data_IF_073422137756
#
_entry.id   IF_073422137756
#
_cell.length_a   1.000
_cell.length_b   1.000
_cell.length_c   1.000
_cell.angle_alpha   90.00
_cell.angle_beta   90.00
_cell.angle_gamma   90.00
#
_symmetry.space_group_name_H-M   'P 1'
#
loop_
_entity.id
_entity.type
_entity.pdbx_description
1 polymer ?
#
# COMPACT_ATOMS: atom_id res chain seq x y z
N UNK A 1 1.25 -32.50 -13.11
CA UNK A 1 0.38 -31.88 -12.06
C UNK A 1 1.44 -30.51 -11.86
N UNK A 2 0.68 -29.91 -11.25
CA UNK A 2 1.80 -28.29 -10.93
C UNK A 2 1.21 -27.64 -9.69
N UNK A 3 1.42 -26.53 -10.03
CA UNK A 3 0.69 -25.03 -8.89
C UNK A 3 0.89 -24.27 -10.05
N UNK A 4 -0.42 -23.46 -9.94
CA UNK A 4 -0.66 -22.48 -10.50
C UNK A 4 -1.08 -21.21 -9.68
N UNK A 5 -0.20 -19.91 -9.70
CA UNK A 5 -0.37 -18.08 -9.49
C UNK A 5 -0.72 -17.61 -10.48
N UNK A 6 -1.70 -16.92 -10.61
CA UNK A 6 -2.45 -15.83 -11.38
C UNK A 6 -2.19 -14.35 -10.56
N UNK A 7 -1.66 -13.30 -10.81
CA UNK A 7 -1.78 -12.20 -10.48
C UNK A 7 -2.65 -11.19 -11.36
N UNK A 8 -3.60 -11.04 -10.94
CA UNK A 8 -4.13 -9.82 -11.71
C UNK A 8 -4.25 -8.60 -11.76
N UNK A 9 -4.04 -7.86 -12.47
CA UNK A 9 -3.84 -6.46 -12.80
C UNK A 9 -3.60 -5.21 -11.87
N UNK A 10 -4.95 -6.08 -11.10
CA UNK A 10 -5.83 -5.09 -9.78
C UNK A 10 -5.01 -5.48 -8.56
N UNK A 11 -3.80 -6.36 -8.80
CA UNK A 11 -3.28 -7.29 -7.42
C UNK A 11 -3.32 -7.98 -6.84
N UNK A 12 -4.81 -8.61 -7.34
CA UNK A 12 -5.32 -9.47 -6.63
C UNK A 12 -4.68 -11.03 -7.35
N UNK A 13 -4.43 -12.10 -6.37
CA UNK A 13 -3.72 -13.43 -6.95
C UNK A 13 -4.72 -14.18 -6.10
N UNK A 14 -4.81 -14.79 -7.61
CA UNK A 14 -4.88 -16.43 -7.04
C UNK A 14 -4.25 -17.57 -7.07
N UNK A 15 -4.34 -18.27 -6.27
CA UNK A 15 -3.22 -19.37 -6.06
C UNK A 15 -3.82 -21.34 -6.35
N UNK A 16 -3.53 -21.90 -6.62
CA UNK A 16 -4.11 -23.29 -6.82
C UNK A 16 -2.49 -24.10 -6.96
N UNK A 17 -3.18 -25.06 -5.45
CA UNK A 17 -2.03 -24.98 -4.57
C UNK A 17 -1.53 -26.66 -5.39
N UNK A 18 -2.45 -27.11 -5.83
CA UNK A 18 -2.23 -28.45 -7.11
C UNK A 18 -3.41 -28.99 -7.99
N UNK A 19 -2.80 -29.04 -9.07
CA UNK A 19 -4.09 -28.80 -10.30
C UNK A 19 -3.52 -30.29 -11.53
N UNK A 20 -4.46 -30.45 -12.10
CA UNK A 20 -4.09 -31.05 -13.62
C UNK A 20 -4.75 -29.46 -14.61
N UNK A 21 -3.23 -29.52 -15.68
CA UNK A 21 -3.97 -29.01 -16.98
C UNK A 21 -3.92 -29.69 -17.94
N UNK A 22 -5.03 -29.63 -18.34
CA UNK A 22 -4.96 -29.75 -20.18
C UNK A 22 -5.49 -28.71 -20.78
N UNK A 23 -5.09 -28.30 -21.91
CA UNK A 23 -4.97 -27.07 -22.42
C UNK A 23 -4.73 -27.44 -23.93
N UNK A 24 -5.63 -26.70 -24.91
CA UNK A 24 -5.79 -26.72 -26.63
C UNK A 24 -5.39 -25.07 -26.59
N UNK A 25 -4.52 -25.10 -27.75
CA UNK A 25 -4.30 -23.79 -27.97
C UNK A 25 -5.68 -23.33 -29.08
N UNK A 26 -6.18 -22.54 -29.43
CA UNK A 26 -7.15 -21.94 -30.22
C UNK A 26 -7.01 -20.22 -30.71
N UNK A 27 -6.33 -20.34 -31.86
CA UNK A 27 -6.43 -19.08 -32.27
C UNK A 27 -5.71 -19.31 -33.84
N UNK A 28 -5.65 -18.19 -34.45
CA UNK A 28 -4.95 -18.02 -35.88
C UNK A 28 -4.39 -17.43 -35.29
N UNK A 29 -2.83 -17.91 -36.20
CA UNK A 29 -1.35 -17.34 -36.41
C UNK A 29 -1.79 -16.60 -37.88
N UNK A 30 -1.10 -15.14 -37.18
CA UNK A 30 -1.11 -14.00 -38.32
C UNK A 30 -2.52 -13.30 -38.59
N UNK A 31 -3.64 -13.16 -37.63
CA UNK A 31 -4.60 -12.30 -37.58
C UNK A 31 -4.44 -11.01 -36.60
N UNK A 32 -4.99 -10.24 -36.64
CA UNK A 32 -5.24 -8.70 -35.63
C UNK A 32 -5.88 -9.47 -33.73
N UNK A 33 -6.37 -10.66 -34.15
CA UNK A 33 -7.03 -10.79 -32.74
C UNK A 33 -5.81 -11.47 -31.78
N UNK A 34 -5.74 -11.83 -30.26
CA UNK A 34 -4.83 -12.50 -29.95
C UNK A 34 -5.31 -13.86 -29.53
N UNK A 35 -4.12 -14.82 -30.06
CA UNK A 35 -3.55 -16.18 -29.60
C UNK A 35 -4.86 -16.32 -28.05
N UNK A 36 -5.88 -17.12 -28.23
CA UNK A 36 -6.33 -17.61 -26.81
C UNK A 36 -5.49 -18.54 -26.19
N UNK A 37 -5.63 -18.96 -24.96
CA UNK A 37 -5.42 -20.25 -24.47
C UNK A 37 -6.69 -20.84 -24.04
N UNK A 38 -7.52 -21.68 -24.43
CA UNK A 38 -8.30 -22.50 -23.71
C UNK A 38 -8.49 -23.31 -22.81
N UNK A 39 -7.69 -22.92 -21.69
CA UNK A 39 -7.22 -24.21 -20.19
C UNK A 39 -8.48 -24.97 -19.58
N UNK A 40 -8.50 -25.90 -19.69
CA UNK A 40 -9.22 -26.88 -18.50
C UNK A 40 -8.41 -27.26 -17.42
N UNK A 41 -8.50 -26.72 -16.35
CA UNK A 41 -8.05 -26.87 -15.15
C UNK A 41 -9.03 -28.36 -13.97
N UNK A 42 -8.34 -28.86 -13.79
CA UNK A 42 -9.25 -30.18 -12.45
C UNK A 42 -8.23 -29.66 -11.36
N UNK A 43 -8.74 -29.30 -10.12
CA UNK A 43 -8.12 -28.88 -8.82
C UNK A 43 -8.08 -30.32 -8.33
N UNK A 44 -7.01 -30.23 -7.92
CA UNK A 44 -7.00 -31.24 -6.58
C UNK A 44 -6.55 -31.37 -5.72
N UNK A 45 -7.34 -32.09 -4.67
CA UNK A 45 -6.74 -32.32 -3.19
C UNK A 45 -5.54 -31.43 -3.04
N UNK A 46 -5.03 -30.92 -1.95
CA UNK A 46 -3.87 -30.60 -1.71
C UNK A 46 -3.62 -31.76 -0.56
N UNK A 47 -1.86 -32.43 -0.64
CA UNK A 47 -1.53 -33.52 0.07
C UNK A 47 -1.39 -33.18 1.70
N UNK A 48 -1.67 -32.15 1.89
CA UNK A 48 -1.44 -31.26 3.62
C UNK A 48 -2.68 -31.15 3.92
N UNK A 49 -3.91 -31.62 2.75
CA UNK A 49 -5.60 -31.53 4.10
C UNK A 49 -6.18 -30.59 3.92
N UNK A 50 -5.05 -29.15 3.08
CA UNK A 50 -5.92 -27.73 3.38
C UNK A 50 -6.41 -27.25 1.86
N UNK A 51 -6.79 -26.28 1.65
CA UNK A 51 -8.02 -25.98 0.62
C UNK A 51 -7.00 -25.86 -0.79
N UNK A 52 -7.54 -26.38 -1.69
CA UNK A 52 -6.92 -26.59 -2.67
C UNK A 52 -7.12 -25.14 -3.62
N UNK A 53 -7.18 -23.76 -3.09
CA UNK A 53 -6.89 -22.66 -3.57
C UNK A 53 -7.49 -21.61 -2.26
N UNK A 54 -6.33 -20.86 -3.06
CA UNK A 54 -6.95 -19.55 -1.98
C UNK A 54 -7.05 -18.48 -2.78
N UNK A 55 -7.40 -17.45 -2.55
CA UNK A 55 -7.83 -16.05 -3.20
C UNK A 55 -7.67 -15.04 -2.07
N UNK A 56 -6.50 -14.29 -2.59
CA UNK A 56 -6.22 -13.00 -2.07
C UNK A 56 -6.78 -11.42 -2.98
N UNK A 57 -7.79 -11.22 -2.13
CA UNK A 57 -8.24 -9.81 -2.69
C UNK A 57 -8.04 -8.51 -2.01
N UNK A 58 -6.59 -8.44 -1.20
CA UNK A 58 -6.48 -7.43 -0.53
C UNK A 58 -5.84 -6.45 -1.44
N UNK A 59 -6.00 -5.97 -2.06
CA UNK A 59 -5.08 -4.67 -3.07
C UNK A 59 -4.44 -4.22 -2.10
N UNK A 60 -2.82 -3.94 -2.26
CA UNK A 60 -2.06 -3.02 -1.01
C UNK A 60 -2.20 -1.73 -1.27
N UNK A 61 -2.91 -0.88 -0.20
CA UNK A 61 -3.01 0.48 -0.36
C UNK A 61 -2.29 1.06 1.12
N UNK A 62 -1.96 2.34 0.87
CA UNK A 62 -1.56 3.35 2.22
C UNK A 62 -2.93 4.47 1.86
N UNK A 63 -2.94 5.16 2.88
CA UNK A 63 -3.65 6.58 2.69
C UNK A 63 -3.43 7.48 3.92
N UNK A 64 -3.63 8.70 4.02
CA UNK A 64 -3.61 9.35 5.27
C UNK A 64 -4.19 10.93 4.91
N UNK A 65 -5.06 11.32 6.29
CA UNK A 65 -6.17 12.28 5.66
C UNK A 65 -6.00 12.84 7.14
N UNK A 66 -5.78 14.08 7.17
CA UNK A 66 -5.73 15.15 5.76
C UNK A 66 -4.83 14.53 5.48
N UNK A 67 -3.86 15.25 4.14
CA UNK A 67 -2.71 14.98 3.47
C UNK A 67 -1.71 15.98 3.62
N UNK A 68 -2.06 17.34 4.51
CA UNK A 68 -1.52 18.35 5.05
C UNK A 68 -2.36 18.80 6.40
N UNK A 69 -1.10 19.06 7.13
CA UNK A 69 -1.40 20.10 8.61
C UNK A 69 -0.48 21.40 8.25
N UNK A 70 -1.49 22.56 8.78
CA UNK A 70 -0.60 24.02 8.91
C UNK A 70 -0.19 23.96 10.74
N UNK A 71 0.47 24.41 11.12
CA UNK A 71 0.62 24.62 12.44
C UNK A 71 0.70 26.57 12.77
N UNK A 72 0.15 26.84 13.83
CA UNK A 72 0.49 27.61 14.19
C UNK A 72 2.09 28.24 15.06
N UNK A 73 2.88 29.27 14.62
CA UNK A 73 3.97 29.87 15.40
C UNK A 73 4.05 29.31 17.08
N UNK A 74 3.31 29.51 17.39
CA UNK A 74 3.47 29.27 18.99
C UNK A 74 3.74 27.29 19.19
N UNK A 75 3.41 26.59 18.26
CA UNK A 75 3.52 25.35 18.06
C UNK A 75 2.28 24.39 18.93
N UNK A 76 2.09 23.50 18.89
CA UNK A 76 0.64 23.03 18.69
C UNK A 76 0.62 21.24 18.13
N UNK A 77 -0.30 20.61 18.54
CA UNK A 77 -0.06 19.13 18.31
C UNK A 77 -1.98 18.74 17.57
N UNK A 78 -1.61 18.22 16.04
CA UNK A 78 -2.63 17.89 15.20
C UNK A 78 -2.47 16.26 14.92
N UNK A 79 -3.63 15.94 15.09
CA UNK A 79 -4.00 14.66 14.59
C UNK A 79 -4.11 13.94 13.27
N UNK A 80 -3.47 13.34 12.15
CA UNK A 80 -4.07 12.56 11.14
C UNK A 80 -4.75 10.64 11.32
N UNK A 81 -5.71 10.48 10.53
CA UNK A 81 -5.78 9.49 10.48
C UNK A 81 -4.99 8.53 9.16
N UNK A 82 -4.40 7.27 9.59
CA UNK A 82 -3.90 6.20 8.50
C UNK A 82 -4.86 5.14 7.84
N UNK A 83 -4.81 5.39 6.91
CA UNK A 83 -5.12 3.34 6.60
C UNK A 83 -4.57 3.27 5.80
N UNK A 84 -4.54 1.44 6.08
CA UNK A 84 -2.88 0.87 5.22
C UNK A 84 -4.18 -0.50 5.32
N UNK A 85 -3.80 -1.30 4.16
CA UNK A 85 -3.83 -2.82 4.06
C UNK A 85 -3.23 -3.85 4.91
N UNK A 86 -1.67 -3.04 5.21
CA UNK A 86 -0.79 -4.05 6.53
C UNK A 86 0.10 -2.59 7.32
N UNK A 87 1.15 -3.67 7.92
CA UNK A 87 2.11 -2.93 8.54
C UNK A 87 2.73 -1.75 7.50
N UNK A 88 3.16 -0.65 8.02
CA UNK A 88 3.29 0.70 6.84
C UNK A 88 5.06 0.59 8.03
N UNK A 89 5.65 2.40 7.60
CA UNK A 89 7.34 2.68 7.93
C UNK A 89 6.91 4.40 7.98
N UNK A 90 7.03 4.95 9.15
CA UNK A 90 7.40 6.32 9.09
C UNK A 90 8.78 6.65 8.26
N UNK A 91 8.97 7.62 7.45
CA UNK A 91 9.90 8.14 7.22
C UNK A 91 10.20 9.42 7.87
N UNK A 92 11.80 9.69 6.98
CA UNK A 92 12.15 11.13 7.89
C UNK A 92 11.15 12.35 8.44
N UNK A 93 11.06 12.39 10.14
CA UNK A 93 10.25 13.80 10.35
C UNK A 93 11.17 14.97 10.55
N UNK A 94 10.66 16.20 9.87
CA UNK A 94 11.55 17.23 9.64
C UNK A 94 11.70 17.49 11.01
N UNK A 95 13.08 18.69 10.97
CA UNK A 95 13.14 19.23 12.06
C UNK A 95 11.72 20.01 12.55
N UNK A 96 11.99 20.59 13.84
CA UNK A 96 10.67 21.16 14.44
C UNK A 96 9.43 20.70 14.50
N UNK A 97 9.61 19.31 14.23
CA UNK A 97 8.00 18.45 14.36
C UNK A 97 8.68 16.98 14.82
N UNK A 98 7.39 16.53 15.78
CA UNK A 98 7.80 15.27 16.32
C UNK A 98 6.53 14.83 16.02
N UNK A 99 6.96 13.34 16.02
CA UNK A 99 5.89 12.12 15.33
C UNK A 99 5.39 11.41 16.40
N UNK A 100 4.39 10.66 16.42
CA UNK A 100 4.17 9.95 17.43
C UNK A 100 2.52 8.96 16.61
N UNK A 101 2.86 7.43 17.03
CA UNK A 101 1.71 6.72 16.54
C UNK A 101 0.98 5.96 17.47
N UNK A 102 -0.13 5.67 17.63
CA UNK A 102 -0.58 5.04 18.75
C UNK A 102 -1.89 4.50 17.98
N UNK A 103 -1.85 3.52 17.81
CA UNK A 103 -3.38 2.60 17.77
C UNK A 103 -3.74 3.28 16.44
N UNK A 104 -3.04 3.13 15.15
CA UNK A 104 -3.30 3.42 13.83
C UNK A 104 -3.99 5.13 13.51
N UNK A 105 -3.54 6.16 14.92
CA UNK A 105 -3.53 7.20 15.00
C UNK A 105 -2.62 7.84 15.20
N UNK A 106 -2.27 8.81 13.80
CA UNK A 106 -0.38 9.64 13.95
C UNK A 106 -0.85 10.58 14.64
N UNK A 107 -0.55 11.48 15.63
CA UNK A 107 -0.08 12.87 16.19
C UNK A 107 1.25 13.29 15.93
N UNK A 108 0.86 14.27 15.12
CA UNK A 108 2.46 15.64 14.78
C UNK A 108 2.28 16.45 15.80
N UNK A 109 3.80 16.76 16.82
CA UNK A 109 3.79 18.00 17.24
C UNK A 109 4.48 18.75 16.84
N UNK A 110 4.42 20.10 16.49
CA UNK A 110 4.68 21.27 15.81
C UNK A 110 5.51 21.78 17.40
N UNK A 111 6.76 21.73 17.57
CA UNK A 111 7.24 22.79 18.57
C UNK A 111 7.46 24.31 17.89
N UNK A 112 7.18 25.45 19.22
CA UNK A 112 7.32 26.66 18.62
C UNK A 112 8.57 27.12 18.13
N UNK A 113 8.00 27.95 16.57
CA UNK A 113 8.93 28.70 15.66
C UNK A 113 9.31 30.02 16.19
N UNK A 114 10.41 29.88 16.22
CA UNK A 114 10.92 31.58 16.83
C UNK A 114 11.50 32.09 15.48
N UNK A 115 11.58 31.59 13.86
CA UNK A 115 12.01 31.95 12.94
C UNK A 115 11.43 32.03 11.84
N UNK A 116 11.66 31.64 10.27
CA UNK A 116 11.23 31.83 9.22
C UNK A 116 10.42 30.24 9.28
N UNK A 117 9.21 30.60 8.36
CA UNK A 117 8.20 29.47 7.91
C UNK A 117 8.49 28.05 7.82
N UNK A 118 8.72 27.18 8.24
CA UNK A 118 9.21 26.19 8.59
C UNK A 118 7.94 25.42 7.22
N UNK A 119 8.28 24.44 6.42
CA UNK A 119 7.74 23.24 5.56
C UNK A 119 8.28 22.01 5.28
N UNK A 120 7.52 21.21 5.53
CA UNK A 120 8.19 19.79 5.36
C UNK A 120 7.31 18.58 4.76
N UNK A 121 7.68 17.30 5.31
CA UNK A 121 7.12 16.27 4.79
C UNK A 121 7.53 15.18 5.18
N UNK A 122 6.68 14.30 5.47
CA UNK A 122 6.84 12.78 6.37
C UNK A 122 6.50 11.59 4.94
N UNK A 123 6.64 11.03 5.02
CA UNK A 123 6.31 9.69 3.93
C UNK A 123 5.84 8.79 4.71
N UNK A 124 5.12 8.00 4.83
CA UNK A 124 4.31 6.92 4.90
C UNK A 124 4.25 5.54 4.11
N UNK A 125 4.62 4.65 4.23
CA UNK A 125 5.32 3.14 3.24
C UNK A 125 4.95 2.16 3.68
N UNK A 126 4.10 1.19 3.03
CA UNK A 126 3.85 0.14 2.73
C UNK A 126 4.62 -1.30 3.32
N UNK A 127 4.61 -1.75 4.38
CA UNK A 127 6.11 -2.74 4.37
C UNK A 127 5.95 -3.77 3.51
N UNK A 128 4.42 -4.48 2.79
CA UNK A 128 4.41 -5.20 1.91
C UNK A 128 4.78 -4.72 0.92
N UNK A 129 4.60 -3.72 0.41
CA UNK A 129 5.02 -2.87 -0.91
C UNK A 129 5.43 -1.69 -1.18
N UNK A 130 6.59 -1.60 -1.12
CA UNK A 130 7.17 0.01 -0.89
C UNK A 130 7.44 0.74 -1.70
N UNK A 131 6.39 0.72 -2.98
CA UNK A 131 5.99 1.25 -3.92
C UNK A 131 5.02 2.27 -4.09
N UNK A 132 4.06 1.73 -2.85
CA UNK A 132 3.13 2.23 -1.99
C UNK A 132 3.03 3.19 -0.92
N UNK A 133 3.03 4.34 -1.15
CA UNK A 133 3.72 5.42 -0.10
C UNK A 133 2.68 6.65 -0.31
N UNK A 134 2.75 7.16 0.73
CA UNK A 134 1.41 8.27 0.81
C UNK A 134 2.38 9.47 1.80
N UNK A 135 2.41 10.76 1.24
CA UNK A 135 2.78 11.79 1.41
C UNK A 135 2.03 12.86 2.49
N UNK A 136 2.77 13.35 3.87
CA UNK A 136 1.94 14.13 4.26
C UNK A 136 2.68 15.54 4.64
N UNK A 137 1.95 16.51 4.14
CA UNK A 137 2.89 18.22 3.80
C UNK A 137 2.62 18.15 5.21
N UNK A 138 3.39 18.98 6.29
CA UNK A 138 3.72 19.52 7.15
C UNK A 138 4.33 21.48 6.92
N UNK A 139 3.22 22.34 7.70
CA UNK A 139 3.60 23.36 7.22
C UNK A 139 3.45 24.47 8.31
N UNK A 140 4.24 25.23 8.92
CA UNK A 140 4.42 25.75 9.93
C UNK A 140 4.86 27.66 10.20
N UNK A 141 3.50 28.63 10.58
CA UNK A 141 3.94 29.64 10.49
C UNK A 141 5.09 30.26 11.14
N UNK A 142 5.44 31.53 10.15
CA UNK A 142 6.58 32.02 10.72
C UNK A 142 6.59 32.49 12.07
N UNK A 143 7.90 32.63 12.87
CA UNK A 143 7.82 33.43 14.28
C UNK A 143 7.40 34.80 13.88
N UNK A 144 7.28 35.81 14.80
CA UNK A 144 7.32 37.35 14.86
C UNK A 144 9.08 37.38 14.68
N UNK A 145 9.82 37.88 13.85
CA UNK A 145 10.99 38.33 13.55
C UNK A 145 11.03 39.81 15.02
#
# INVERSE_FOLDING_TARGET
>A
EGALKILCGTGQTIEVKRMTLDGVVRGKIGGDDPLGIECEMEMLNPLDGGSPFSFDDTVPFISVTPTSLSFAKGGESKTVDIEASGAFSVGKVPTGFNLEVVNGRITITADANTGAARNGSVEFILAADNTKKVTLTLNQAAGNA
#
